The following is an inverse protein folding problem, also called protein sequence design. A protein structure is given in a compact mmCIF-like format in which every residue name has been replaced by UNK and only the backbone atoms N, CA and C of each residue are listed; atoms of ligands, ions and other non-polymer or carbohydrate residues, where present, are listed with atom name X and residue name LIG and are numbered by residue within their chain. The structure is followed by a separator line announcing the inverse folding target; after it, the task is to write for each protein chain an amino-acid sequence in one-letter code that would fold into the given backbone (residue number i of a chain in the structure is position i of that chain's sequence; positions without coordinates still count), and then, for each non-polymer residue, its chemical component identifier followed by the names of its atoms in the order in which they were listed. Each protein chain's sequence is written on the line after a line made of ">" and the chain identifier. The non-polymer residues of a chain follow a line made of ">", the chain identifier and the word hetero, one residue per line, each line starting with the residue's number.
data_IF_910182088189
#
_entry.id   IF_910182088189
#
_cell.length_a   1.000
_cell.length_b   1.000
_cell.length_c   1.000
_cell.angle_alpha   90.00
_cell.angle_beta   90.00
_cell.angle_gamma   90.00
#
_symmetry.space_group_name_H-M   'P 1'
#
loop_
_entity.id
_entity.type
_entity.pdbx_description
1 polymer ?
#
# COMPACT_ATOMS: atom_id res chain seq x y z
N UNK A 1 -2.70 -0.91 6.88
CA UNK A 1 -2.19 -2.29 6.23
C UNK A 1 -2.06 -3.25 7.68
N UNK A 2 -2.98 -4.57 7.49
CA UNK A 2 -3.10 -5.59 8.35
C UNK A 2 -2.44 -6.90 8.05
N UNK A 3 -1.95 -7.87 8.90
CA UNK A 3 -2.06 -9.47 8.35
C UNK A 3 -0.17 -8.79 8.59
N UNK A 4 0.18 -10.46 8.27
CA UNK A 4 1.85 -10.70 8.50
C UNK A 4 2.64 -9.97 7.35
N UNK A 5 3.32 -9.68 8.19
CA UNK A 5 4.30 -8.99 7.58
C UNK A 5 5.56 -10.18 6.78
N UNK A 6 5.46 -9.87 5.43
CA UNK A 6 6.37 -11.59 4.95
C UNK A 6 7.75 -10.87 4.09
N UNK A 7 8.12 -9.41 3.91
CA UNK A 7 8.71 -8.77 3.29
C UNK A 7 9.10 -7.17 4.12
N UNK A 8 10.39 -7.20 3.85
CA UNK A 8 10.48 -6.06 4.72
C UNK A 8 11.22 -5.03 4.31
N UNK A 9 11.15 -3.52 3.97
CA UNK A 9 11.52 -2.96 3.88
C UNK A 9 13.29 -3.04 3.23
N UNK A 10 14.26 -2.29 2.48
CA UNK A 10 15.44 -2.00 2.78
C UNK A 10 16.12 -3.64 1.79
N UNK A 11 17.19 -3.46 1.55
CA UNK A 11 17.81 -4.20 0.71
C UNK A 11 17.77 -5.72 1.07
N UNK A 12 17.49 -6.12 0.03
CA UNK A 12 17.58 -8.13 0.76
C UNK A 12 17.99 -8.51 -0.88
N UNK A 13 18.95 -9.64 -0.70
CA UNK A 13 19.07 -10.22 -1.97
C UNK A 13 20.15 -9.49 -3.23
N UNK A 14 20.45 -8.09 -2.62
CA UNK A 14 21.11 -7.28 -3.66
C UNK A 14 20.11 -6.50 -4.36
N UNK A 15 18.79 -6.36 -3.98
CA UNK A 15 17.69 -5.60 -4.32
C UNK A 15 17.26 -4.79 -3.46
N UNK A 16 16.41 -3.76 -3.48
CA UNK A 16 15.89 -2.82 -2.71
C UNK A 16 14.42 -2.80 -2.64
N UNK A 17 14.45 -3.11 -1.48
CA UNK A 17 12.56 -3.43 -1.86
C UNK A 17 12.43 -2.14 -0.60
N UNK A 18 11.35 -1.10 -1.69
CA UNK A 18 10.56 -0.01 -1.28
C UNK A 18 9.47 0.16 -0.08
N UNK A 19 9.01 -0.71 0.19
CA UNK A 19 8.09 -1.00 1.40
C UNK A 19 8.00 -2.39 1.89
N UNK A 20 7.13 -2.67 2.46
CA UNK A 20 6.48 -4.13 3.52
C UNK A 20 5.83 -4.69 2.85
N UNK A 21 5.67 -6.25 2.58
CA UNK A 21 4.99 -6.59 1.68
C UNK A 21 4.15 -7.76 3.14
N UNK A 22 2.83 -7.52 3.10
CA UNK A 22 1.99 -8.40 3.84
C UNK A 22 1.14 -9.81 3.29
N UNK A 23 1.47 -11.13 4.73
CA UNK A 23 0.48 -12.04 3.77
C UNK A 23 -1.23 -11.92 3.52
N UNK A 24 -1.33 -11.84 2.47
CA UNK A 24 -2.94 -11.66 2.52
C UNK A 24 -3.25 -12.76 1.07
N UNK A 25 -4.59 -12.59 0.71
CA UNK A 25 -5.28 -13.82 -0.25
C UNK A 25 -5.99 -12.75 -1.17
N UNK A 26 -6.15 -13.38 -2.26
CA UNK A 26 -6.84 -12.44 -3.39
C UNK A 26 -8.83 -12.05 -2.86
N UNK A 27 -8.84 -11.03 -2.88
CA UNK A 27 -10.54 -10.51 -1.90
C UNK A 27 -10.14 -10.11 -0.75
N UNK A 28 -9.20 -10.80 0.13
CA UNK A 28 -9.12 -9.88 1.59
C UNK A 28 -9.06 -8.33 1.86
N UNK A 29 -9.67 -7.82 2.80
CA UNK A 29 -9.88 -6.39 2.91
C UNK A 29 -8.53 -5.50 3.07
N UNK A 30 -8.35 -4.63 2.15
CA UNK A 30 -7.30 -3.44 2.54
C UNK A 30 -7.20 -2.49 3.37
N UNK A 31 -7.02 -2.25 4.02
CA UNK A 31 -7.60 -1.11 5.15
C UNK A 31 -6.65 0.36 5.47
N UNK A 32 -7.23 1.76 5.15
CA UNK A 32 -6.32 2.66 5.23
C UNK A 32 -5.59 2.57 6.54
N UNK A 33 -4.63 2.80 6.57
CA UNK A 33 -3.90 3.05 7.78
C UNK A 33 -3.77 4.03 8.46
N UNK A 34 -4.29 5.29 8.09
CA UNK A 34 -4.59 6.63 8.89
C UNK A 34 -5.48 7.23 7.84
N UNK A 35 -6.80 8.55 8.13
CA UNK A 35 -7.24 9.09 7.59
C UNK A 35 -6.31 10.12 6.50
N UNK A 36 -6.92 9.98 5.51
CA UNK A 36 -6.61 11.18 4.59
C UNK A 36 -7.18 11.47 3.32
N UNK A 37 -7.05 11.78 1.73
CA UNK A 37 -7.60 11.51 0.85
C UNK A 37 -7.16 10.89 -0.26
N UNK A 38 -7.84 10.19 -1.26
CA UNK A 38 -7.03 9.10 -2.11
C UNK A 38 -6.80 10.41 -3.33
N UNK A 39 -5.63 9.77 -3.62
CA UNK A 39 -5.13 10.39 -4.61
C UNK A 39 -5.13 10.16 -5.77
N UNK A 40 -4.95 8.81 -6.09
CA UNK A 40 -4.88 7.93 -6.92
C UNK A 40 -5.41 6.34 -6.49
N UNK A 41 -6.53 5.62 -7.45
CA UNK A 41 -6.43 4.51 -7.93
C UNK A 41 -6.73 3.90 -9.22
N UNK A 42 -5.62 3.39 -9.48
CA UNK A 42 -4.94 3.58 -11.52
C UNK A 42 -4.06 1.63 -11.23
N UNK A 43 -4.21 1.59 -12.22
CA UNK A 43 -3.11 0.50 -12.68
C UNK A 43 -2.02 1.16 -13.36
N UNK A 44 -1.09 0.87 -12.30
CA UNK A 44 0.33 1.24 -12.89
C UNK A 44 1.57 0.84 -12.92
N UNK A 45 1.78 -0.57 -14.50
CA UNK A 45 2.57 -1.21 -14.51
C UNK A 45 3.18 -2.30 -13.41
N UNK A 46 4.17 -2.78 -12.82
CA UNK A 46 4.89 -3.26 -11.61
C UNK A 46 3.94 -3.73 -10.40
N UNK A 47 3.32 -2.36 -10.23
CA UNK A 47 3.09 -2.00 -9.11
C UNK A 47 1.33 -2.98 -8.97
N UNK A 48 0.72 -2.81 -10.53
CA UNK A 48 -0.86 -3.72 -10.84
C UNK A 48 -1.67 -2.26 -9.99
N UNK A 49 -2.57 -2.68 -9.89
CA UNK A 49 -3.54 -2.09 -9.05
C UNK A 49 -3.16 -0.89 -7.99
N UNK A 50 -2.80 0.15 -7.68
CA UNK A 50 -2.09 0.96 -6.77
C UNK A 50 -3.36 1.84 -5.95
N UNK A 51 -3.45 2.15 -4.99
CA UNK A 51 -4.17 3.29 -4.32
C UNK A 51 -2.78 3.91 -3.59
N UNK A 52 -2.88 5.16 -4.13
CA UNK A 52 -1.84 6.30 -2.58
C UNK A 52 -3.45 7.34 -2.38
N UNK A 53 -2.43 7.48 -1.05
CA UNK A 53 -3.62 8.35 0.18
C UNK A 53 -2.68 9.26 0.68
N UNK A 54 -2.53 10.56 0.41
CA UNK A 54 -2.29 11.51 0.65
C UNK A 54 -2.56 11.83 2.76
N UNK A 55 -1.82 11.55 3.39
CA UNK A 55 -2.43 11.33 4.75
C UNK A 55 -1.98 13.30 5.32
N UNK A 56 -1.62 14.63 4.63
CA UNK A 56 -1.00 15.47 5.37
C UNK A 56 0.31 15.88 5.49
N UNK A 57 1.24 16.81 5.11
CA UNK A 57 2.64 17.17 5.82
C UNK A 57 3.31 16.28 4.97
N UNK A 58 2.97 16.07 3.59
CA UNK A 58 3.91 14.74 3.24
C UNK A 58 3.85 13.24 2.95
N UNK A 59 3.20 13.06 3.70
CA UNK A 59 3.13 11.48 4.24
C UNK A 59 2.41 10.80 3.17
N UNK A 60 2.53 9.92 2.49
CA UNK A 60 1.36 9.58 1.32
C UNK A 60 1.89 8.01 1.79
N UNK A 61 0.97 7.08 1.80
CA UNK A 61 0.82 5.66 1.84
C UNK A 61 0.43 5.33 0.58
N UNK A 62 0.98 4.24 0.13
CA UNK A 62 0.79 3.27 -1.19
C UNK A 62 0.50 1.81 -0.69
N UNK A 63 -0.74 0.88 -1.57
CA UNK A 63 -1.37 -0.42 -1.20
C UNK A 63 -1.33 -0.83 -2.61
N UNK A 64 -0.36 -1.81 -3.33
CA UNK A 64 -0.31 -2.53 -4.59
C UNK A 64 -0.79 -3.84 -4.34
N UNK A 65 -0.81 -4.07 -6.09
CA UNK A 65 -1.14 -5.50 -6.21
C UNK A 65 -2.19 -5.38 -5.97
N UNK A 66 -3.93 -4.98 -5.53
CA UNK A 66 -4.85 -4.68 -5.42
C UNK A 66 -5.61 -5.64 -6.70
N UNK A 67 -6.57 -6.50 -6.31
CA UNK A 67 -7.93 -7.36 -7.50
C UNK A 67 -8.78 -6.13 -7.45
N UNK A 68 -9.07 -5.01 -6.96
CA UNK A 68 -10.59 -4.59 -6.47
C UNK A 68 -10.05 -3.16 -6.14
N UNK A 69 -10.67 -1.74 -6.54
CA UNK A 69 -10.88 -0.66 -5.58
C UNK A 69 -12.29 -0.74 -4.80
N UNK A 70 -11.98 0.05 -3.80
CA UNK A 70 -13.46 0.58 -3.13
C UNK A 70 -13.55 1.85 -3.30
N UNK A 71 -12.64 2.58 -3.80
CA UNK A 71 -12.79 3.89 -3.29
C UNK A 71 -12.57 4.78 -4.70
N UNK A 72 -12.34 6.10 -4.63
CA UNK A 72 -11.73 6.72 -6.17
C UNK A 72 -11.01 7.92 -6.02
N UNK A 73 -10.05 8.09 -6.53
CA UNK A 73 -9.52 9.87 -6.66
C UNK A 73 -10.68 10.79 -5.70
N UNK A 74 -9.51 11.54 -4.77
CA UNK A 74 -10.69 12.89 -4.08
C UNK A 74 -11.23 12.27 -2.90
N UNK A 75 -11.45 10.85 -2.83
CA UNK A 75 -12.51 10.44 -1.73
C UNK A 75 -11.73 10.66 -0.64
N UNK A 76 -12.39 11.06 0.66
CA UNK A 76 -11.64 11.36 2.02
C UNK A 76 -11.72 9.61 3.07
N UNK A 77 -10.84 9.30 3.30
CA UNK A 77 -11.16 7.98 4.17
C UNK A 77 -10.54 8.11 5.68
N UNK A 78 -11.05 7.21 6.26
CA UNK A 78 -10.63 7.20 8.02
C UNK A 78 -10.01 6.24 7.54
N UNK A 79 -8.81 5.91 9.85
CA UNK A 79 -7.79 5.22 9.62
C UNK A 79 -9.06 4.18 9.77
N UNK A 80 -8.43 3.08 9.15
CA UNK A 80 -9.43 1.86 9.21
C UNK A 80 -10.36 1.20 8.52
N UNK A 81 -10.56 2.29 7.63
CA UNK A 81 -11.47 2.37 6.68
C UNK A 81 -11.12 1.40 5.51
N UNK A 82 -11.91 0.45 4.99
CA UNK A 82 -11.72 -0.48 3.61
C UNK A 82 -11.84 0.55 2.08
N UNK A 83 -10.18 0.17 1.39
CA UNK A 83 -10.03 0.92 0.65
C UNK A 83 -10.45 0.26 -0.84
N UNK A 84 -10.08 -1.15 -0.86
CA UNK A 84 -9.73 -2.06 -1.52
C UNK A 84 -9.78 -3.88 -1.09
N UNK A 85 -9.45 -4.77 -2.43
CA UNK A 85 -9.11 -5.99 -1.84
C UNK A 85 -7.60 -6.52 -2.60
N UNK A 86 -7.23 -7.18 -1.77
CA UNK A 86 -6.12 -7.50 -1.44
C UNK A 86 -5.77 -8.26 -3.22
N UNK A 87 -4.87 -8.14 -4.15
CA UNK A 87 -4.53 -9.86 -4.95
C UNK A 87 -3.44 -9.89 -5.77
N UNK A 88 -2.91 -9.91 -6.36
CA UNK A 88 -2.12 -10.24 -7.78
C UNK A 88 -1.51 -9.46 -8.95
N UNK A 89 -2.14 -8.72 -8.90
CA UNK A 89 -1.93 -7.15 -9.78
C UNK A 89 -0.54 -7.29 -9.92
N UNK A 90 -0.10 -6.86 -11.56
CA UNK A 90 1.08 -6.65 -11.56
C UNK A 90 1.78 -7.26 -11.65
N UNK A 91 3.44 -6.91 -11.10
CA UNK A 91 4.37 -7.98 -10.99
C UNK A 91 4.57 -8.82 -9.37
N UNK A 92 3.79 -9.80 -9.72
CA UNK A 92 3.51 -10.35 -8.45
C UNK A 92 3.16 -11.70 -8.77
N UNK A 93 3.67 -12.83 -8.00
CA UNK A 93 3.50 -13.83 -8.17
C UNK A 93 2.15 -14.88 -7.33
N UNK A 94 2.22 -14.16 -5.90
CA UNK A 94 1.64 -14.99 -5.21
C UNK A 94 0.45 -13.27 -4.75
N UNK A 95 -0.49 -13.39 -4.47
CA UNK A 95 -1.26 -12.86 -3.81
C UNK A 95 -0.66 -11.77 -2.45
N UNK A 96 -0.62 -10.88 -2.44
CA UNK A 96 -0.31 -9.91 -1.11
C UNK A 96 -0.39 -8.81 -1.06
N UNK A 97 -0.07 -7.87 0.29
CA UNK A 97 -0.62 -6.68 -0.48
C UNK A 97 1.45 -5.66 -0.15
N UNK A 98 1.35 -5.01 -0.90
CA UNK A 98 2.72 -4.52 -1.19
C UNK A 98 2.13 -2.86 -0.48
N UNK A 99 2.68 -2.41 0.47
CA UNK A 99 2.78 -1.25 1.08
C UNK A 99 3.63 -0.44 1.16
N UNK A 100 3.65 1.17 1.02
CA UNK A 100 4.89 1.92 0.86
C UNK A 100 4.46 3.10 1.64
N UNK A 101 5.51 3.73 2.27
CA UNK A 101 5.16 5.03 3.08
C UNK A 101 6.58 6.04 2.00
N UNK A 102 6.09 6.64 2.16
CA UNK A 102 6.22 8.26 1.11
C UNK A 102 6.12 9.41 2.07
N UNK A 103 7.14 9.88 2.09
CA UNK A 103 7.55 11.05 2.68
C UNK A 103 8.51 12.34 2.02
N UNK A 104 7.81 13.19 1.79
CA UNK A 104 8.00 14.46 0.24
C UNK A 104 8.42 13.66 -0.98
N UNK A 105 7.64 12.56 -1.48
CA UNK A 105 8.03 11.55 -2.46
C UNK A 105 9.25 10.68 -2.28
N UNK A 106 9.66 10.59 -1.67
CA UNK A 106 10.78 9.47 -1.22
C UNK A 106 10.59 8.48 -0.03
N UNK A 107 10.69 7.19 -0.98
CA UNK A 107 10.25 5.97 -0.15
C UNK A 107 11.15 5.91 0.99
N UNK A 108 10.47 5.40 2.03
CA UNK A 108 10.70 5.48 3.75
C UNK A 108 10.07 4.22 4.17
N UNK A 109 11.21 3.95 5.63
CA UNK A 109 10.54 2.89 5.95
C UNK A 109 9.30 2.85 6.32
N UNK A 110 8.29 1.90 5.99
CA UNK A 110 7.02 1.92 7.17
C UNK A 110 6.92 2.05 8.24
N UNK A 111 7.60 0.89 8.76
CA UNK A 111 8.14 0.35 10.43
C UNK A 111 8.18 1.46 11.02
N UNK A 112 9.21 2.83 11.02
CA UNK A 112 9.04 3.76 11.67
C UNK A 112 7.69 4.84 12.02
N UNK A 113 6.80 4.53 10.88
CA UNK A 113 5.60 5.11 10.74
C UNK A 113 4.37 4.43 11.54
N UNK A 114 4.78 2.93 11.47
CA UNK A 114 3.66 1.85 12.15
C UNK A 114 3.89 1.50 13.73
N UNK A 115 5.09 2.35 14.32
CA UNK A 115 5.62 1.89 15.44
C UNK A 115 5.80 3.26 16.56
N UNK A 116 4.93 4.28 15.74
CA UNK A 116 4.82 5.25 16.14
C UNK A 116 3.98 5.22 17.53
#
# INVERSE_FOLDING_TARGET
>A
AGGEIISNYGQRDGVLHLGLDYAAKTGDPVLSSEGGTVVCAINRGGYGNIIEIDHGEGFVTRYAHLSQFSVAPGDKVAKGQIIGKAGDSGSCTEAHLHFELRIDGIASNPRYYLEK
#
